data_IF_649058349126
#
_entry.id   IF_649058349126
#
_cell.length_a   1.000
_cell.length_b   1.000
_cell.length_c   1.000
_cell.angle_alpha   90.00
_cell.angle_beta   90.00
_cell.angle_gamma   90.00
#
_symmetry.space_group_name_H-M   'P 1'
#
loop_
_entity.id
_entity.type
_entity.pdbx_description
1 polymer ?
#
# COMPACT_ATOMS: atom_id res chain seq x y z
N UNK A 1 -1.82 31.89 -13.17
CA UNK A 1 -1.45 32.20 -11.77
C UNK A 1 -1.08 31.54 -10.77
N UNK A 2 0.20 31.30 -9.82
CA UNK A 2 0.70 30.57 -9.11
C UNK A 2 -0.05 30.48 -8.28
N UNK A 3 -0.18 28.86 -7.68
CA UNK A 3 -0.75 28.77 -6.52
C UNK A 3 0.64 28.90 -5.66
N UNK A 4 0.71 29.83 -5.02
CA UNK A 4 1.79 30.12 -3.59
C UNK A 4 1.66 28.49 -2.51
N UNK A 5 2.14 27.97 -2.72
CA UNK A 5 2.51 26.69 -1.44
C UNK A 5 3.42 27.73 -0.33
N UNK A 6 2.63 27.88 1.16
CA UNK A 6 2.37 28.08 2.00
C UNK A 6 3.87 27.96 2.82
N UNK A 7 4.71 28.28 3.18
CA UNK A 7 5.98 27.60 4.02
C UNK A 7 5.02 26.96 5.20
N UNK A 8 5.30 25.44 5.13
CA UNK A 8 4.87 24.58 6.36
C UNK A 8 5.86 25.40 7.40
N UNK A 9 5.26 25.76 8.25
CA UNK A 9 6.03 26.39 9.57
C UNK A 9 7.34 24.94 9.92
N UNK A 10 8.56 25.05 10.05
CA UNK A 10 9.67 23.82 10.95
C UNK A 10 9.09 23.44 12.24
N UNK A 11 8.58 24.54 12.50
CA UNK A 11 8.41 23.54 14.33
C UNK A 11 7.38 22.58 14.44
N UNK A 12 6.03 23.09 13.30
CA UNK A 12 4.74 22.19 12.75
C UNK A 12 5.34 20.71 12.22
N UNK A 13 6.38 20.96 11.67
CA UNK A 13 7.04 19.79 10.52
C UNK A 13 8.30 19.09 11.64
N UNK A 14 8.79 19.39 12.21
CA UNK A 14 9.12 18.73 13.28
C UNK A 14 8.32 17.78 13.63
N UNK A 15 7.14 18.53 14.79
CA UNK A 15 6.30 17.77 15.67
C UNK A 15 5.21 16.86 14.88
N UNK A 16 5.00 16.87 13.78
CA UNK A 16 4.62 15.93 12.78
C UNK A 16 5.34 14.88 12.64
N UNK A 17 6.88 15.10 12.24
CA UNK A 17 7.65 13.94 12.73
C UNK A 17 7.98 12.98 13.87
N UNK A 18 7.83 13.88 14.64
CA UNK A 18 8.14 12.89 15.93
C UNK A 18 6.84 12.10 16.18
N UNK A 19 5.69 12.86 15.74
CA UNK A 19 4.40 11.86 16.06
C UNK A 19 4.36 10.53 15.02
N UNK A 20 4.54 10.75 14.25
CA UNK A 20 5.04 9.66 12.92
C UNK A 20 6.32 8.66 13.09
N UNK A 21 7.19 9.10 13.84
CA UNK A 21 8.00 8.66 14.40
C UNK A 21 7.54 7.15 15.62
N UNK A 22 6.66 7.63 16.63
CA UNK A 22 6.55 7.73 17.52
C UNK A 22 5.20 6.18 17.53
N UNK A 23 4.30 7.14 16.37
CA UNK A 23 3.15 6.15 16.26
C UNK A 23 3.93 4.81 14.87
N UNK A 24 4.62 4.68 14.32
CA UNK A 24 5.38 3.70 13.87
C UNK A 24 6.44 2.93 14.64
N UNK A 25 6.88 3.33 15.79
CA UNK A 25 7.52 2.58 16.83
C UNK A 25 6.36 1.84 17.09
N UNK A 26 5.48 2.40 17.70
CA UNK A 26 4.12 1.21 18.10
C UNK A 26 3.33 0.67 17.52
N UNK A 27 3.35 0.75 15.93
CA UNK A 27 2.78 -0.04 14.98
C UNK A 27 3.79 -1.27 14.54
N UNK A 28 4.92 -0.90 14.81
CA UNK A 28 6.14 -2.35 14.44
C UNK A 28 6.12 -2.97 16.00
N UNK A 29 5.97 -2.52 17.13
CA UNK A 29 6.11 -3.54 18.11
C UNK A 29 4.79 -3.95 19.22
N UNK A 30 3.41 -3.21 18.43
CA UNK A 30 2.26 -3.82 18.92
C UNK A 30 0.99 -3.81 18.11
N UNK A 31 1.32 -3.09 17.28
CA UNK A 31 0.28 -3.03 15.58
C UNK A 31 -0.81 -2.05 16.15
N UNK A 32 -1.84 -1.76 15.39
CA UNK A 32 -2.72 -0.79 15.28
C UNK A 32 -3.29 -0.33 16.54
N UNK A 33 -3.23 -0.99 17.78
CA UNK A 33 -4.16 -1.38 18.64
C UNK A 33 -3.39 -0.37 19.52
N UNK A 34 -1.72 -0.69 19.76
CA UNK A 34 -0.91 0.02 20.32
C UNK A 34 -0.78 1.51 19.98
N UNK A 35 -1.31 1.83 18.77
CA UNK A 35 -1.27 3.73 18.72
C UNK A 35 -2.25 4.35 19.36
N UNK A 36 -2.35 4.62 20.76
CA UNK A 36 -3.34 5.24 21.02
C UNK A 36 -2.71 6.32 21.43
N UNK A 37 -3.46 7.45 21.80
CA UNK A 37 -3.22 9.22 21.50
C UNK A 37 -2.55 9.23 23.21
N UNK A 38 -2.43 8.64 24.45
CA UNK A 38 -1.28 8.61 25.51
C UNK A 38 0.10 8.43 25.18
N UNK A 39 0.56 7.35 24.55
CA UNK A 39 1.19 6.25 23.95
C UNK A 39 2.03 6.77 22.97
N UNK A 40 1.38 7.88 21.52
CA UNK A 40 2.03 8.57 21.21
C UNK A 40 2.71 9.69 21.48
N UNK A 41 1.60 10.39 22.48
CA UNK A 41 2.33 11.39 22.80
C UNK A 41 3.45 11.04 24.14
N UNK A 42 3.36 10.13 24.49
CA UNK A 42 4.12 9.89 25.78
C UNK A 42 5.48 9.67 24.93
N UNK A 43 5.44 8.69 24.02
CA UNK A 43 6.85 8.54 23.15
C UNK A 43 7.28 9.85 22.14
N UNK A 44 6.90 10.36 21.81
CA UNK A 44 6.66 11.85 20.87
C UNK A 44 7.34 13.24 21.59
N UNK A 45 6.92 12.98 23.09
CA UNK A 45 6.97 14.17 24.40
C UNK A 45 6.21 15.14 23.19
N UNK A 46 5.32 15.22 22.20
CA UNK A 46 4.31 16.29 21.29
C UNK A 46 3.25 16.28 22.41
N UNK A 47 2.50 17.04 22.63
CA UNK A 47 1.17 17.52 23.93
C UNK A 47 0.38 17.58 22.81
N UNK A 48 -0.55 16.85 23.02
CA UNK A 48 -1.62 16.19 22.62
C UNK A 48 -2.74 17.11 21.98
N UNK A 49 -3.03 18.12 22.47
CA UNK A 49 -3.18 19.48 21.14
C UNK A 49 -2.24 19.97 20.47
N UNK A 50 -1.37 19.64 20.27
CA UNK A 50 -0.43 19.83 18.80
C UNK A 50 -0.91 18.14 17.96
N UNK A 51 -0.54 17.07 18.54
CA UNK A 51 -1.47 15.62 17.69
C UNK A 51 -3.09 15.89 17.07
N UNK A 52 -3.51 16.66 17.74
CA UNK A 52 -4.82 16.80 17.08
C UNK A 52 -5.10 18.25 16.15
N UNK A 53 -3.92 18.88 15.95
CA UNK A 53 -3.84 19.74 14.94
C UNK A 53 -2.69 18.88 13.63
N UNK A 54 -2.23 18.10 14.30
CA UNK A 54 -1.51 17.37 12.87
C UNK A 54 -2.53 16.39 12.47
N UNK A 55 -2.99 15.83 12.81
CA UNK A 55 -3.81 14.52 12.81
C UNK A 55 -5.36 14.52 13.21
N UNK A 56 -6.36 14.90 12.54
CA UNK A 56 -7.78 14.70 13.37
C UNK A 56 -8.25 13.98 14.26
N UNK A 57 -7.97 12.28 13.83
CA UNK A 57 -8.24 11.31 14.25
C UNK A 57 -6.63 10.39 14.61
N UNK A 58 -6.86 9.24 15.37
CA UNK A 58 -5.82 8.45 15.29
C UNK A 58 -5.84 7.59 14.35
N UNK A 59 -6.51 7.40 13.41
CA UNK A 59 -7.20 6.61 12.68
C UNK A 59 -6.30 6.90 11.54
N UNK A 60 -6.04 8.68 10.89
CA UNK A 60 -5.35 9.13 10.35
C UNK A 60 -3.96 9.11 10.33
N UNK A 61 -3.41 9.20 12.07
CA UNK A 61 -1.91 9.34 12.33
C UNK A 61 -1.86 8.02 11.62
N UNK A 62 -2.44 6.59 12.10
CA UNK A 62 -2.24 5.23 12.01
C UNK A 62 -1.86 4.73 10.45
N UNK A 63 -2.68 5.72 9.48
CA UNK A 63 -2.83 5.89 8.39
C UNK A 63 -1.25 6.55 7.67
N UNK A 64 -0.96 7.35 8.34
CA UNK A 64 0.25 8.45 7.84
C UNK A 64 1.18 7.61 8.44
N UNK A 65 1.22 7.22 9.63
CA UNK A 65 2.65 6.37 9.87
C UNK A 65 2.71 4.63 9.14
N UNK A 66 1.45 3.72 8.79
CA UNK A 66 1.49 3.45 7.55
C UNK A 66 2.41 3.28 6.65
N UNK A 67 2.19 4.34 5.60
CA UNK A 67 2.58 5.08 4.36
C UNK A 67 4.02 5.32 4.74
N UNK A 68 4.43 5.65 6.08
CA UNK A 68 6.29 5.97 6.56
C UNK A 68 6.62 4.75 6.52
N UNK A 69 6.56 3.96 6.91
CA UNK A 69 6.90 2.49 7.14
C UNK A 69 7.06 1.33 5.43
N UNK A 70 6.10 1.48 4.67
CA UNK A 70 5.85 0.77 3.53
C UNK A 70 6.79 1.74 2.77
N UNK A 71 7.77 0.80 1.91
CA UNK A 71 8.74 0.95 1.02
C UNK A 71 7.59 1.39 -0.34
N UNK A 72 8.26 2.50 -0.91
CA UNK A 72 7.59 2.99 -2.00
C UNK A 72 7.47 2.02 -3.03
N UNK A 73 6.54 1.69 -3.81
CA UNK A 73 6.09 0.63 -4.89
C UNK A 73 7.40 1.45 -5.99
N UNK A 74 8.87 0.37 -6.42
CA UNK A 74 9.47 0.57 -7.73
C UNK A 74 8.61 0.33 -8.50
N UNK A 75 8.48 0.90 -9.47
CA UNK A 75 7.79 0.79 -11.38
C UNK A 75 8.91 -0.21 -12.00
N UNK A 76 8.61 -1.16 -12.64
CA UNK A 76 9.19 -1.64 -13.48
C UNK A 76 9.71 -1.00 -14.54
N UNK A 77 11.12 -1.12 -15.17
CA UNK A 77 11.69 -0.38 -16.13
C UNK A 77 10.76 -1.12 -17.07
N UNK A 78 10.25 0.31 -18.10
CA UNK A 78 9.05 0.17 -19.27
C UNK A 78 9.66 -0.60 -20.52
N UNK A 79 10.83 -0.83 -20.74
CA UNK A 79 11.48 -1.54 -21.52
C UNK A 79 11.73 -3.23 -21.64
N UNK A 80 10.87 -3.76 -20.41
CA UNK A 80 10.87 -5.04 -20.37
C UNK A 80 9.38 -6.09 -20.99
N UNK A 81 9.48 -6.84 -21.38
CA UNK A 81 8.20 -7.58 -21.51
C UNK A 81 7.69 -7.92 -20.98
N UNK A 82 5.89 -7.60 -21.08
CA UNK A 82 4.70 -7.71 -20.34
C UNK A 82 5.10 -8.64 -19.21
N UNK A 83 5.26 -10.03 -19.46
CA UNK A 83 5.98 -10.80 -18.25
C UNK A 83 6.63 -10.62 -17.56
N UNK A 84 7.89 -9.86 -18.07
CA UNK A 84 8.82 -9.21 -16.92
C UNK A 84 8.52 -7.96 -15.85
N UNK A 85 7.63 -7.14 -16.41
CA UNK A 85 7.17 -6.33 -15.27
C UNK A 85 6.39 -7.31 -14.47
N UNK A 86 5.23 -7.80 -15.15
CA UNK A 86 4.58 -8.13 -14.33
C UNK A 86 4.96 -9.01 -12.86
N UNK A 87 6.11 -9.97 -13.29
CA UNK A 87 6.71 -10.43 -12.34
C UNK A 87 7.51 -9.81 -11.02
N UNK A 88 8.23 -8.74 -11.78
CA UNK A 88 8.59 -7.90 -11.15
C UNK A 88 7.92 -6.97 -9.90
N UNK A 89 6.55 -6.82 -10.44
CA UNK A 89 5.84 -6.23 -9.45
C UNK A 89 5.10 -7.01 -8.34
N UNK A 90 4.23 -8.22 -8.99
CA UNK A 90 4.16 -9.30 -8.42
C UNK A 90 5.44 -10.23 -7.05
N UNK A 91 6.52 -9.74 -7.56
CA UNK A 91 7.81 -10.46 -6.67
C UNK A 91 7.56 -9.14 -5.26
N UNK A 92 8.09 -8.37 -6.15
CA UNK A 92 8.33 -6.84 -5.40
C UNK A 92 6.71 -6.42 -3.87
N UNK A 93 5.53 -6.92 -4.35
CA UNK A 93 4.47 -7.39 -3.73
C UNK A 93 4.91 -8.37 -2.58
N UNK A 94 4.75 -9.35 -3.21
CA UNK A 94 5.13 -10.71 -2.03
C UNK A 94 6.28 -10.39 -0.95
N UNK A 95 7.34 -9.81 -1.67
CA UNK A 95 8.10 -9.34 -0.75
C UNK A 95 7.97 -8.51 0.56
N UNK A 96 6.94 -7.06 0.19
CA UNK A 96 6.41 -6.39 0.76
C UNK A 96 5.47 -7.59 1.69
N UNK A 97 4.36 -7.71 1.42
CA UNK A 97 3.29 -8.52 1.86
C UNK A 97 4.28 -9.66 2.90
N UNK A 98 5.26 -10.22 2.70
CA UNK A 98 5.81 -11.88 3.09
C UNK A 98 6.60 -10.91 4.36
N UNK A 99 7.67 -9.76 4.13
CA UNK A 99 8.66 -9.60 4.95
C UNK A 99 8.47 -8.41 6.31
N UNK A 100 7.53 -7.82 5.49
CA UNK A 100 7.27 -6.28 6.56
C UNK A 100 6.87 -6.98 8.26
N UNK A 101 7.41 -6.31 8.82
CA UNK A 101 7.19 -6.77 10.58
C UNK A 101 5.81 -6.01 10.38
N UNK A 102 5.22 -5.42 9.96
CA UNK A 102 3.63 -4.79 9.81
C UNK A 102 2.40 -5.60 9.45
N UNK A 103 2.94 -6.48 9.08
CA UNK A 103 1.45 -7.69 8.09
C UNK A 103 0.59 -7.83 8.37
N UNK A 104 0.08 -8.49 9.75
CA UNK A 104 -1.16 -8.70 10.03
C UNK A 104 -1.44 -7.24 10.66
N UNK A 105 -1.03 -6.23 11.31
CA UNK A 105 -1.73 -5.31 11.28
C UNK A 105 -1.94 -4.28 10.16
N UNK A 106 -1.26 -3.77 8.98
CA UNK A 106 -1.54 -3.23 7.61
C UNK A 106 -2.83 -4.41 7.37
N UNK A 107 -2.53 -5.61 6.95
CA UNK A 107 -3.97 -6.31 6.61
C UNK A 107 -5.20 -6.50 7.27
N UNK A 108 -4.60 -6.29 8.40
CA UNK A 108 -5.85 -6.28 9.67
C UNK A 108 -6.62 -4.79 9.61
N UNK A 109 -5.86 -3.63 9.26
CA UNK A 109 -5.98 -2.33 9.03
C UNK A 109 -6.89 -1.80 7.74
N UNK A 110 -6.49 -2.51 6.70
CA UNK A 110 -7.05 -2.28 5.44
C UNK A 110 -8.25 -3.34 5.46
N UNK A 111 -8.13 -4.42 5.86
CA UNK A 111 -9.79 -5.18 6.03
C UNK A 111 -10.48 -4.54 6.90
N UNK A 112 -10.46 -3.88 8.18
CA UNK A 112 -11.58 -3.21 9.11
C UNK A 112 -11.83 -1.79 8.17
N UNK A 113 -11.37 -1.58 7.46
CA UNK A 113 -12.17 -0.19 6.90
C UNK A 113 -13.51 -0.43 5.85
N UNK A 114 -13.73 -1.43 5.76
CA UNK A 114 -15.12 -1.70 5.29
C UNK A 114 -16.15 -1.22 5.63
N UNK A 115 -16.32 -0.45 6.84
CA UNK A 115 -17.35 0.08 7.82
C UNK A 115 -17.18 1.56 7.90
N UNK A 116 -15.87 2.37 7.53
CA UNK A 116 -15.69 3.86 7.24
C UNK A 116 -16.56 4.31 6.39
N UNK A 117 -17.12 5.20 5.82
CA UNK A 117 -17.55 5.66 4.33
C UNK A 117 -15.89 5.80 3.96
N UNK A 118 -15.83 5.64 2.72
CA UNK A 118 -14.77 6.05 1.50
C UNK A 118 -14.65 7.27 1.43
N UNK A 119 -15.31 8.09 1.70
CA UNK A 119 -15.22 9.78 1.57
C UNK A 119 -14.68 10.41 3.05
N UNK A 120 -14.48 9.76 3.94
CA UNK A 120 -13.68 10.40 5.27
C UNK A 120 -12.30 10.19 4.98
N UNK A 121 -11.51 11.09 5.51
CA UNK A 121 -10.23 11.60 5.57
C UNK A 121 -9.40 9.77 5.56
N UNK A 122 -10.07 9.11 6.48
CA UNK A 122 -9.09 7.97 6.70
C UNK A 122 -9.12 6.90 5.31
N UNK A 123 -10.51 7.01 5.26
CA UNK A 123 -10.88 6.59 3.50
C UNK A 123 -10.02 6.75 2.50
N UNK A 124 -9.51 7.95 2.23
CA UNK A 124 -9.03 8.28 1.25
C UNK A 124 -7.87 8.31 1.44
N UNK A 125 -6.71 8.66 2.88
CA UNK A 125 -5.79 7.86 3.27
C UNK A 125 -5.28 6.38 3.02
N UNK A 126 -6.49 5.62 3.16
CA UNK A 126 -6.36 4.39 2.96
C UNK A 126 -6.41 3.98 1.52
N UNK A 127 -7.03 4.51 0.87
CA UNK A 127 -7.24 4.49 -0.62
C UNK A 127 -5.86 4.43 -1.18
N UNK A 128 -5.24 5.85 -0.75
CA UNK A 128 -4.01 6.20 -1.27
C UNK A 128 -2.93 5.41 -1.60
N UNK A 129 -2.90 4.41 0.12
CA UNK A 129 -1.71 3.30 0.05
C UNK A 129 -1.94 2.08 -1.14
N UNK A 130 -3.36 1.73 -0.98
CA UNK A 130 -4.02 0.80 -1.76
C UNK A 130 -2.89 1.21 -3.14
N UNK A 131 -3.77 2.59 -4.02
CA UNK A 131 -3.55 3.08 -4.93
C UNK A 131 -1.79 2.80 -5.91
N UNK A 132 -1.70 3.36 -4.43
CA UNK A 132 0.24 3.86 -4.46
C UNK A 132 0.80 2.25 -4.34
N UNK A 133 0.56 1.17 -4.35
CA UNK A 133 0.86 -0.30 -4.77
C UNK A 133 0.38 -1.04 -5.69
N UNK A 134 -1.02 -0.79 -6.34
CA UNK A 134 -1.83 -1.24 -7.47
C UNK A 134 -1.52 0.04 -8.78
N UNK A 135 -0.94 0.67 -8.75
CA UNK A 135 -1.08 1.60 -9.63
C UNK A 135 -0.04 1.18 -10.83
N UNK A 136 1.46 0.95 -10.49
CA UNK A 136 2.02 0.45 -11.61
C UNK A 136 1.31 -0.82 -12.39
N UNK A 137 0.36 -1.72 -11.44
CA UNK A 137 -0.05 -2.71 -11.92
C UNK A 137 -1.05 -2.63 -13.34
N UNK A 138 -1.86 -1.44 -12.66
CA UNK A 138 -2.62 -0.70 -13.59
C UNK A 138 -2.07 -0.10 -14.40
N UNK A 139 -1.06 0.35 -14.44
CA UNK A 139 0.12 0.96 -15.41
C UNK A 139 0.48 -0.51 -16.51
N UNK A 140 0.86 -1.01 -16.54
CA UNK A 140 1.71 -1.99 -17.04
C UNK A 140 0.60 -2.53 -17.88
N UNK A 141 -0.77 -2.88 -17.40
CA UNK A 141 -1.89 -3.44 -18.03
C UNK A 141 -2.42 -3.05 -18.69
N UNK A 142 -2.50 -1.46 -18.53
CA UNK A 142 -3.06 -0.50 -19.53
C UNK A 142 -2.12 -0.49 -20.73
N UNK A 143 -1.23 -0.29 -20.51
CA UNK A 143 -0.07 -0.40 -22.00
C UNK A 143 -0.20 -1.41 -22.42
N UNK A 144 -0.36 -2.88 -22.13
CA UNK A 144 -0.17 -3.80 -22.89
C UNK A 144 -1.62 -4.13 -23.47
N UNK A 145 -2.79 -3.91 -22.86
CA UNK A 145 -4.39 -3.27 -23.76
C UNK A 145 -3.81 -2.51 -24.63
N UNK A 146 -3.53 -1.44 -24.73
CA UNK A 146 -3.08 -0.38 -25.45
C UNK A 146 -2.27 -0.92 -26.97
N UNK A 147 -1.66 -1.79 -26.54
CA UNK A 147 -0.63 -2.24 -27.76
C UNK A 147 -1.03 -3.44 -28.08
N UNK A 148 -2.12 -4.13 -28.03
CA UNK A 148 -2.97 -5.50 -28.38
C UNK A 148 -2.14 -6.51 -27.69
N UNK A 149 -1.35 -6.98 -27.16
CA UNK A 149 -0.49 -7.35 -26.42
C UNK A 149 -1.68 -8.51 -25.38
N UNK A 150 -2.78 -7.67 -24.50
CA UNK A 150 -3.58 -7.60 -23.86
C UNK A 150 -4.59 -7.91 -24.62
N UNK A 151 -5.88 -9.00 -24.34
CA UNK A 151 -7.08 -8.81 -24.35
C UNK A 151 -7.88 -7.35 -23.56
N UNK A 152 -8.68 -6.56 -23.79
CA UNK A 152 -8.99 -5.31 -22.51
C UNK A 152 -9.91 -6.12 -21.75
N UNK A 153 -10.09 -5.58 -20.28
CA UNK A 153 -10.97 -6.32 -19.42
C UNK A 153 -10.84 -5.61 -18.04
N UNK A 154 -11.59 -6.46 -16.93
CA UNK A 154 -11.65 -5.27 -15.60
C UNK A 154 -10.35 -5.70 -15.27
N UNK A 155 -9.47 -4.65 -15.04
CA UNK A 155 -8.53 -4.26 -14.56
C UNK A 155 -8.14 -4.51 -12.76
N UNK A 156 -9.34 -3.86 -12.41
CA UNK A 156 -9.39 -4.31 -10.58
C UNK A 156 -9.44 -5.52 -10.49
N UNK A 157 -10.29 -6.47 -11.55
CA UNK A 157 -10.15 -7.74 -11.62
C UNK A 157 -8.91 -8.34 -11.71
N UNK A 158 -8.27 -8.20 -12.82
CA UNK A 158 -6.78 -8.33 -12.91
C UNK A 158 -5.79 -8.04 -12.15
N UNK A 159 -6.12 -6.78 -11.59
CA UNK A 159 -5.08 -6.89 -9.72
C UNK A 159 -5.53 -7.92 -9.10
N UNK A 160 -6.59 -7.81 -8.73
CA UNK A 160 -7.28 -8.47 -7.43
C UNK A 160 -6.59 -9.81 -7.67
N UNK A 161 -6.33 -10.77 -9.20
CA UNK A 161 -6.08 -11.92 -9.90
C UNK A 161 -4.77 -11.94 -9.58
N UNK A 162 -4.01 -11.03 -9.58
CA UNK A 162 -2.66 -10.95 -9.40
C UNK A 162 -1.73 -10.84 -7.96
N UNK A 163 -2.76 -9.89 -7.69
CA UNK A 163 -2.44 -9.61 -5.83
C UNK A 163 -2.80 -10.46 -4.86
N UNK A 164 -4.23 -10.88 -4.79
CA UNK A 164 -5.38 -11.49 -3.69
C UNK A 164 -5.01 -12.59 -3.10
N UNK A 165 -4.32 -13.72 -4.28
CA UNK A 165 -3.90 -14.66 -3.69
C UNK A 165 -2.78 -14.71 -2.29
N UNK A 166 -1.54 -13.88 -3.25
CA UNK A 166 -0.56 -13.43 -1.51
C UNK A 166 -1.04 -12.94 -0.71
N UNK A 167 -1.98 -11.70 -0.97
CA UNK A 167 -2.46 -11.15 0.47
C UNK A 167 -3.41 -12.22 1.15
N UNK A 168 -4.71 -12.77 0.65
CA UNK A 168 -4.97 -14.40 1.62
C UNK A 168 -4.28 -15.21 1.68
N UNK A 169 -3.56 -15.71 1.24
CA UNK A 169 -2.58 -16.57 1.75
C UNK A 169 -1.83 -16.22 2.86
N UNK A 170 -1.66 -15.00 2.98
CA UNK A 170 -0.40 -14.17 3.83
C UNK A 170 -1.99 -14.40 5.34
N UNK A 171 -3.17 -14.09 4.87
CA UNK A 171 -4.13 -13.20 5.97
C UNK A 171 -4.67 -14.48 6.77
N UNK A 172 -4.50 -16.08 5.91
CA UNK A 172 -5.40 -17.23 6.70
C UNK A 172 -3.89 -18.23 7.01
N UNK A 173 -2.88 -17.50 6.98
CA UNK A 173 -1.54 -18.53 7.62
C UNK A 173 -1.04 -19.43 6.54
N UNK A 174 -1.52 -19.47 5.04
CA UNK A 174 -0.66 -20.20 4.42
C UNK A 174 0.59 -20.15 4.44
N UNK A 175 1.33 -21.17 3.80
CA UNK A 175 2.56 -21.41 3.96
C UNK A 175 3.36 -19.76 2.37
N UNK A 176 4.28 -19.30 2.91
CA UNK A 176 5.13 -18.17 2.20
C UNK A 176 5.05 -18.23 0.88
N UNK A 177 4.60 -17.64 -0.32
CA UNK A 177 4.87 -17.61 -1.48
C UNK A 177 6.37 -17.93 -2.29
N UNK A 178 6.64 -18.89 -2.93
CA UNK A 178 8.14 -18.77 -3.74
C UNK A 178 8.02 -18.01 -4.62
N UNK A 179 9.40 -17.36 -5.44
CA UNK A 179 9.21 -17.04 -6.56
C UNK A 179 8.47 -17.81 -7.78
N UNK A 180 8.62 -19.32 -7.63
CA UNK A 180 8.37 -20.22 -8.21
C UNK A 180 6.69 -20.02 -8.31
N UNK A 181 6.10 -19.65 -7.61
CA UNK A 181 4.76 -19.29 -7.26
C UNK A 181 4.50 -18.17 -7.77
N UNK A 182 5.14 -17.02 -7.72
CA UNK A 182 4.74 -15.98 -8.35
C UNK A 182 4.87 -16.13 -9.99
N UNK A 183 6.06 -17.08 -10.27
CA UNK A 183 5.42 -17.02 -11.85
C UNK A 183 4.64 -18.29 -12.49
N UNK A 184 4.13 -18.92 -11.86
CA UNK A 184 3.12 -19.61 -12.00
C UNK A 184 1.50 -19.01 -11.80
N UNK A 185 1.81 -17.88 -10.99
CA UNK A 185 0.25 -17.05 -10.76
C UNK A 185 0.60 -15.88 -12.21
N UNK A 186 1.74 -15.40 -12.53
CA UNK A 186 1.54 -14.47 -13.78
C UNK A 186 1.83 -15.25 -15.19
N UNK A 187 2.26 -16.81 -14.99
CA UNK A 187 1.95 -18.01 -16.66
C UNK A 187 0.62 -17.57 -16.82
N UNK A 188 -0.08 -17.97 -15.69
CA UNK A 188 -1.59 -18.44 -15.66
C UNK A 188 -2.51 -17.10 -15.55
N UNK A 189 -2.09 -16.30 -15.35
CA UNK A 189 -3.05 -14.89 -15.63
C UNK A 189 -2.94 -14.48 -16.74
N UNK A 190 -1.43 -14.61 -17.57
CA UNK A 190 -1.61 -14.38 -18.94
C UNK A 190 -1.99 -15.02 -19.86
N UNK A 191 -2.08 -16.64 -19.64
CA UNK A 191 -2.64 -17.66 -20.34
C UNK A 191 -4.06 -17.47 -20.78
N UNK A 192 -4.57 -16.93 -19.88
CA UNK A 192 -6.04 -16.71 -20.21
C UNK A 192 -6.47 -14.87 -20.44
N UNK A 193 -5.40 -14.29 -20.76
CA UNK A 193 -5.50 -12.61 -21.35
C UNK A 193 -5.10 -12.51 -22.63
N UNK A 194 -3.84 -12.96 -22.69
CA UNK A 194 -2.94 -12.48 -24.00
C UNK A 194 -3.84 -12.83 -25.51
N UNK A 195 -3.60 -11.74 -26.17
CA UNK A 195 -4.35 -11.81 -27.47
C UNK A 195 -3.80 -13.31 -28.20
N UNK A 196 -4.72 -13.80 -29.29
CA UNK A 196 -4.42 -15.34 -29.73
C UNK A 196 -3.42 -14.16 -31.13
N UNK A 197 -1.93 -14.90 -31.19
CA UNK A 197 -1.54 -14.58 -32.08
C UNK A 197 -2.19 -14.99 -33.96
N UNK A 198 -3.01 -13.84 -34.04
CA UNK A 198 -3.64 -14.28 -35.71
C UNK A 198 -2.93 -14.15 -36.77
#
# INVERSE_FOLDING_TARGET
MGAMSTPTDPRRARSRGKLLDAAADLLVSGGAAAVTVEAVTRLSGVARTTLYRNFPSTDSLIAAAFRRLLPAPEPPPTDLPLREQLLHLCASMTRLIQDAPLQQSMLGWLAMGRGASDDDEVGQLRRGVVDSYTAPLHAALSAAEADGTLVPGDRDLAVAQLAGPVVVARMIGLRPFTPTDVERLVDDFLRGRLADET
#
